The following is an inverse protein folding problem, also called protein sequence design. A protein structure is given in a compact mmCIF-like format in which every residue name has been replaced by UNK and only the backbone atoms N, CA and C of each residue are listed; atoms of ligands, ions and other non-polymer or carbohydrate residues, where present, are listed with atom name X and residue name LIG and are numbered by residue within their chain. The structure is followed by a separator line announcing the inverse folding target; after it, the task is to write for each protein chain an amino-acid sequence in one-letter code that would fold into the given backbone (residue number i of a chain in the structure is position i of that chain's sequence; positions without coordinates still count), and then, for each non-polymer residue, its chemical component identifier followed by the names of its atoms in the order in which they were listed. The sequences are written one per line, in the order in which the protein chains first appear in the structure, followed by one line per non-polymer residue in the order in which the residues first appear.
data_IF_943168272830
#
_entry.id   IF_943168272830
#
_cell.length_a   1.000
_cell.length_b   1.000
_cell.length_c   1.000
_cell.angle_alpha   90.00
_cell.angle_beta   90.00
_cell.angle_gamma   90.00
#
_symmetry.space_group_name_H-M   'P 1'
#
loop_
_entity.id
_entity.type
_entity.pdbx_description
1 polymer ?
#
# COMPACT_ATOMS: atom_id res chain seq x y z
N UNK A 1 -33.96 38.73 1.17
CA UNK A 1 -33.45 38.21 2.42
C UNK A 1 -32.81 37.26 2.93
N UNK A 2 -34.36 35.79 2.98
CA UNK A 2 -33.59 34.49 3.28
C UNK A 2 -32.59 33.94 2.69
N UNK A 3 -33.52 34.40 0.89
CA UNK A 3 -33.23 33.10 0.54
C UNK A 3 -30.62 33.13 0.11
N UNK A 4 -30.84 34.31 0.33
CA UNK A 4 -29.30 34.54 0.07
C UNK A 4 -28.35 33.74 1.38
N UNK A 5 -28.50 33.98 2.35
CA UNK A 5 -28.78 33.44 3.78
C UNK A 5 -28.67 31.45 3.45
N UNK A 6 -29.62 31.57 2.98
CA UNK A 6 -29.89 29.60 2.57
C UNK A 6 -28.77 29.01 1.84
N UNK A 7 -27.89 30.23 0.48
CA UNK A 7 -27.08 29.29 -0.17
C UNK A 7 -25.85 30.07 0.57
N UNK A 8 -25.50 30.55 1.72
CA UNK A 8 -24.64 31.23 2.16
C UNK A 8 -24.27 30.13 3.38
N UNK A 9 -25.22 29.49 3.83
CA UNK A 9 -25.05 28.53 4.81
C UNK A 9 -24.80 26.99 4.02
N UNK A 10 -25.88 26.61 3.02
CA UNK A 10 -25.27 26.10 1.84
C UNK A 10 -23.88 25.47 1.82
N UNK A 11 -23.61 26.86 1.02
CA UNK A 11 -22.25 26.90 0.19
C UNK A 11 -21.27 26.60 1.26
N UNK A 12 -21.05 27.21 2.79
CA UNK A 12 -19.90 26.67 3.77
C UNK A 12 -20.18 25.41 4.58
N UNK A 13 -21.51 24.71 4.32
CA UNK A 13 -21.59 23.57 4.61
C UNK A 13 -20.79 22.40 3.28
N UNK A 14 -21.08 22.99 2.29
CA UNK A 14 -20.18 22.02 1.16
C UNK A 14 -19.04 22.55 1.07
N UNK A 15 -18.38 23.60 1.68
CA UNK A 15 -17.18 23.34 1.54
C UNK A 15 -16.48 22.96 3.33
N UNK A 16 -17.47 22.70 4.39
CA UNK A 16 -16.46 22.09 5.07
C UNK A 16 -16.81 20.92 4.90
N UNK A 17 -17.53 20.19 4.31
CA UNK A 17 -17.66 19.02 4.13
C UNK A 17 -16.88 18.26 2.81
N UNK A 18 -15.95 19.31 1.93
CA UNK A 18 -15.13 19.02 1.29
C UNK A 18 -13.52 18.98 2.12
N UNK A 19 -13.26 20.12 2.50
CA UNK A 19 -12.10 20.51 3.66
C UNK A 19 -12.27 19.19 4.52
N UNK A 20 -13.11 18.40 5.11
CA UNK A 20 -12.79 17.50 5.82
C UNK A 20 -12.71 16.52 4.85
N UNK A 21 -13.03 16.10 4.18
CA UNK A 21 -12.78 14.82 2.54
C UNK A 21 -11.52 15.00 2.27
N UNK A 22 -10.74 16.29 2.19
CA UNK A 22 -9.53 16.79 1.38
C UNK A 22 -8.73 16.01 2.36
N UNK A 23 -9.01 16.72 4.15
CA UNK A 23 -7.84 16.25 4.88
C UNK A 23 -7.88 15.08 5.34
N UNK A 24 -9.03 14.19 4.80
CA UNK A 24 -8.83 12.44 5.84
C UNK A 24 -8.08 12.02 4.39
N UNK A 25 -7.96 12.64 3.33
CA UNK A 25 -7.07 12.09 1.73
C UNK A 25 -5.73 12.24 1.92
N UNK A 26 -5.54 13.64 2.37
CA UNK A 26 -4.15 14.34 2.74
C UNK A 26 -3.96 13.36 4.17
N UNK A 27 -4.22 13.19 5.09
CA UNK A 27 -4.34 12.56 6.24
C UNK A 27 -3.62 11.55 5.97
N UNK A 28 -3.66 10.71 4.94
CA UNK A 28 -3.68 8.70 4.75
C UNK A 28 -4.85 7.91 5.03
N UNK A 29 -6.03 8.41 6.02
CA UNK A 29 -6.68 7.87 6.71
C UNK A 29 -7.86 7.47 6.18
N UNK A 30 -7.94 7.30 4.53
CA UNK A 30 -9.32 7.04 3.81
C UNK A 30 -9.41 5.65 3.75
N UNK A 31 -10.24 4.84 4.24
CA UNK A 31 -10.84 3.90 4.51
C UNK A 31 -11.26 3.26 2.93
N UNK A 32 -10.49 2.00 2.26
CA UNK A 32 -10.30 1.47 0.45
C UNK A 32 -11.32 0.41 0.49
N UNK A 33 -12.25 0.14 1.16
CA UNK A 33 -12.79 -1.34 1.37
C UNK A 33 -13.53 -1.77 0.09
N UNK A 34 -14.23 -0.44 -0.69
CA UNK A 34 -14.72 -0.86 -2.23
C UNK A 34 -13.43 -0.64 -3.23
N UNK A 35 -12.13 -0.88 -3.15
CA UNK A 35 -11.30 -0.71 -4.60
C UNK A 35 -10.93 -2.36 -4.67
N UNK A 36 -10.81 -2.77 -6.17
CA UNK A 36 -10.83 -3.90 -6.38
C UNK A 36 -9.75 -4.07 -7.70
N UNK A 37 -8.79 -5.19 -8.08
CA UNK A 37 -8.28 -5.30 -8.92
C UNK A 37 -7.26 -4.55 -8.90
N UNK A 38 -6.58 -4.37 -7.47
CA UNK A 38 -5.32 -3.08 -7.42
C UNK A 38 -4.22 -3.58 -6.63
N UNK A 39 -2.92 -2.88 -7.09
CA UNK A 39 -2.21 -3.65 -6.06
C UNK A 39 -1.85 -2.94 -4.68
N UNK A 40 -1.20 -3.84 -3.84
CA UNK A 40 -1.40 -3.08 -2.18
C UNK A 40 0.36 -3.59 -1.99
N UNK A 41 1.14 -2.23 -1.56
CA UNK A 41 2.51 -2.06 -1.01
C UNK A 41 2.25 -2.13 0.60
N UNK A 42 2.35 -2.92 1.22
CA UNK A 42 3.04 -2.60 2.41
C UNK A 42 4.38 -2.17 3.20
N UNK A 43 4.43 -1.27 3.72
CA UNK A 43 5.93 -0.75 3.67
C UNK A 43 6.41 0.62 2.96
N UNK A 44 7.44 1.24 3.25
CA UNK A 44 7.49 2.48 2.14
C UNK A 44 9.30 2.72 2.75
N UNK A 45 9.91 2.16 1.57
CA UNK A 45 11.25 2.23 1.65
C UNK A 45 12.06 2.37 0.36
N UNK A 46 13.01 2.82 -0.18
CA UNK A 46 14.27 2.69 -1.25
C UNK A 46 13.86 1.83 -2.97
N UNK A 47 13.02 0.45 -2.04
CA UNK A 47 12.38 -0.09 -3.40
C UNK A 47 11.18 0.30 -4.28
N UNK A 48 10.48 1.08 -3.05
CA UNK A 48 9.12 1.42 -3.49
C UNK A 48 8.90 2.43 -4.70
N UNK A 49 9.59 3.33 -4.87
CA UNK A 49 9.47 3.84 -6.30
C UNK A 49 9.61 3.28 -7.73
N UNK A 50 10.70 1.74 -7.34
CA UNK A 50 11.00 1.55 -8.23
C UNK A 50 9.56 0.52 -8.59
N UNK A 51 9.71 -0.24 -7.34
CA UNK A 51 7.88 -0.98 -7.61
C UNK A 51 6.91 -0.42 -8.03
N UNK A 52 6.73 1.33 -7.51
CA UNK A 52 5.37 1.81 -8.23
C UNK A 52 5.42 1.48 -9.54
N UNK A 53 7.13 2.40 -9.57
CA UNK A 53 6.97 2.26 -11.72
C UNK A 53 7.19 0.94 -12.69
N UNK A 54 7.32 -0.08 -12.28
CA UNK A 54 7.62 -1.34 -12.99
C UNK A 54 5.47 -1.89 -12.54
N UNK A 55 4.93 -2.03 -11.14
CA UNK A 55 3.95 -2.17 -11.34
C UNK A 55 3.13 -1.14 -11.99
N UNK A 56 3.18 0.39 -12.54
CA UNK A 56 2.48 0.81 -13.19
C UNK A 56 2.90 0.70 -14.53
N UNK A 57 4.03 0.43 -15.44
CA UNK A 57 4.20 -0.18 -16.24
C UNK A 57 3.43 -1.44 -16.91
N UNK A 58 3.32 -2.52 -15.95
CA UNK A 58 2.66 -3.62 -16.23
C UNK A 58 1.03 -3.21 -16.45
N UNK A 59 0.76 -2.78 -15.52
CA UNK A 59 -0.62 -1.64 -16.10
C UNK A 59 -1.07 -0.82 -15.40
N UNK A 60 -1.51 0.43 -16.03
CA UNK A 60 -1.57 1.49 -16.35
C UNK A 60 -2.78 2.01 -15.66
N UNK A 61 -3.48 1.27 -15.80
CA UNK A 61 -5.01 0.95 -15.46
C UNK A 61 -5.30 1.10 -13.61
N UNK A 62 -4.29 0.18 -13.00
CA UNK A 62 -4.95 -0.87 -11.94
C UNK A 62 -4.34 0.07 -10.89
N UNK A 63 -5.07 0.44 -9.91
CA UNK A 63 -4.74 1.88 -8.24
C UNK A 63 -3.46 1.04 -7.81
N UNK A 64 -2.74 1.71 -7.28
CA UNK A 64 -1.78 1.10 -6.22
C UNK A 64 -2.05 1.15 -5.01
N UNK A 65 -2.11 0.96 -4.44
CA UNK A 65 -2.66 1.64 -2.57
C UNK A 65 -1.16 0.95 -1.48
N UNK A 66 -0.55 1.97 -1.37
CA UNK A 66 0.67 1.73 -0.39
C UNK A 66 0.54 2.58 0.87
N UNK A 67 0.50 1.34 2.19
CA UNK A 67 0.28 1.46 3.32
C UNK A 67 1.60 1.64 4.19
N UNK A 68 2.17 2.34 4.82
CA UNK A 68 3.08 2.75 5.83
C UNK A 68 2.84 3.69 6.98
N UNK A 69 3.84 3.48 7.72
CA UNK A 69 3.94 3.99 8.91
C UNK A 69 4.64 4.79 9.15
N UNK A 70 5.19 5.94 8.17
CA UNK A 70 5.31 6.83 7.61
C UNK A 70 4.19 8.00 7.72
N UNK A 71 4.53 9.41 8.02
CA UNK A 71 3.62 10.14 7.78
C UNK A 71 3.26 10.82 6.19
N UNK A 72 2.08 10.42 5.69
CA UNK A 72 1.66 10.44 4.35
C UNK A 72 2.36 11.89 3.82
N UNK A 73 2.42 13.00 4.18
CA UNK A 73 2.77 13.98 3.82
C UNK A 73 4.39 13.97 3.17
N UNK A 74 5.05 13.35 3.88
CA UNK A 74 6.67 12.69 3.82
C UNK A 74 6.68 11.56 2.46
N UNK A 75 5.89 10.63 2.36
CA UNK A 75 5.57 9.63 1.64
C UNK A 75 5.23 10.28 0.18
N UNK A 76 4.07 10.95 0.06
CA UNK A 76 3.44 11.56 -1.37
C UNK A 76 4.69 12.43 -1.47
N UNK A 77 5.55 13.39 -1.02
CA UNK A 77 6.57 14.23 -1.72
C UNK A 77 7.69 13.39 -2.16
N UNK A 78 8.41 12.53 -1.29
CA UNK A 78 8.78 11.50 -2.09
C UNK A 78 8.48 11.25 -3.69
N UNK A 79 7.30 10.46 -3.23
CA UNK A 79 6.62 10.05 -4.72
C UNK A 79 6.78 11.08 -5.92
N UNK A 80 5.97 12.17 -5.35
CA UNK A 80 6.25 13.08 -6.38
C UNK A 80 7.06 13.65 -6.73
N UNK A 81 8.55 13.76 -6.29
CA UNK A 81 10.02 13.99 -6.64
C UNK A 81 10.63 12.79 -7.51
N UNK A 82 9.94 11.98 -7.39
CA UNK A 82 10.79 10.66 -7.98
C UNK A 82 9.85 10.09 -9.10
N UNK A 83 8.53 10.42 -9.58
CA UNK A 83 7.76 9.40 -10.51
C UNK A 83 7.01 10.84 -11.08
N UNK A 84 6.55 10.18 -12.34
CA UNK A 84 5.63 11.60 -13.39
C UNK A 84 4.64 11.24 -12.75
N UNK A 85 3.61 12.34 -12.90
CA UNK A 85 2.43 13.10 -12.47
C UNK A 85 1.64 11.74 -12.60
N UNK A 86 1.37 11.28 -13.71
CA UNK A 86 0.56 10.01 -14.68
C UNK A 86 0.62 8.85 -13.53
N UNK A 87 1.99 8.72 -13.12
CA UNK A 87 2.22 7.51 -12.24
C UNK A 87 1.91 7.92 -10.64
N UNK A 88 1.96 8.50 -10.43
CA UNK A 88 1.73 9.68 -8.93
C UNK A 88 -0.10 9.32 -8.83
N UNK A 89 -0.86 9.88 -10.13
CA UNK A 89 -2.30 9.81 -9.42
C UNK A 89 -2.87 8.17 -9.44
N UNK A 90 -1.89 7.31 -9.79
CA UNK A 90 -2.25 5.55 -9.95
C UNK A 90 -2.07 5.38 -8.15
N UNK A 91 -1.30 6.42 -7.17
CA UNK A 91 -0.79 5.63 -6.05
C UNK A 91 -1.76 6.41 -5.09
N UNK A 92 -2.45 5.37 -4.09
CA UNK A 92 -2.84 6.02 -3.27
C UNK A 92 -2.58 5.60 -1.64
N UNK A 93 -2.24 6.54 -1.05
CA UNK A 93 -1.08 6.56 0.12
C UNK A 93 -1.98 6.45 1.06
N UNK A 94 -1.92 5.39 2.09
CA UNK A 94 -2.45 4.89 3.82
C UNK A 94 -1.32 5.14 4.94
N UNK A 95 -1.48 5.92 5.44
CA UNK A 95 -1.02 5.99 6.69
C UNK A 95 -1.50 5.27 8.32
N UNK A 96 -0.99 4.45 8.38
CA UNK A 96 -1.06 3.07 9.09
C UNK A 96 -0.14 2.21 10.10
N UNK A 97 -0.38 1.66 10.50
CA UNK A 97 0.13 0.33 11.44
C UNK A 97 0.31 -0.80 10.86
N UNK A 98 1.24 -1.19 10.06
CA UNK A 98 1.24 -2.26 9.10
C UNK A 98 1.47 -3.49 8.99
N UNK A 99 1.99 -3.50 11.14
CA UNK A 99 1.83 -4.63 11.23
C UNK A 99 0.25 -5.01 12.32
N UNK A 100 -1.08 -4.14 12.17
CA UNK A 100 -2.11 -4.12 12.51
C UNK A 100 -3.21 -4.68 11.59
N UNK A 101 -4.01 -5.90 12.08
CA UNK A 101 -4.77 -6.58 11.05
C UNK A 101 -5.79 -5.46 10.59
N UNK A 102 -6.24 -5.14 12.00
CA UNK A 102 -7.46 -4.16 11.51
C UNK A 102 -7.33 -2.78 10.56
N UNK A 103 -5.95 -2.28 10.77
CA UNK A 103 -5.45 -1.44 9.51
C UNK A 103 -5.52 -2.21 8.34
N UNK A 104 -4.84 -3.12 8.25
CA UNK A 104 -4.74 -3.96 6.41
C UNK A 104 -5.99 -4.28 6.27
N UNK A 105 -7.12 -4.32 7.07
CA UNK A 105 -8.67 -5.25 6.30
C UNK A 105 -9.13 -3.80 5.79
N UNK A 106 -8.05 -2.76 6.07
CA UNK A 106 -8.80 -1.12 5.46
C UNK A 106 -8.37 -0.94 4.10
N UNK A 107 -7.44 -1.75 3.29
CA UNK A 107 -6.75 -1.74 2.07
C UNK A 107 -7.49 -2.96 1.03
N UNK A 108 -8.70 -3.53 1.86
CA UNK A 108 -9.45 -5.32 1.01
C UNK A 108 -8.67 -5.51 0.02
N UNK A 109 -7.63 -5.81 1.28
CA UNK A 109 -6.59 -7.38 0.80
C UNK A 109 -6.88 -8.57 -0.25
N UNK A 110 -8.46 -8.70 -0.09
CA UNK A 110 -8.78 -9.92 -0.47
C UNK A 110 -9.35 -9.59 -1.70
N UNK A 111 -9.10 -8.79 -2.44
CA UNK A 111 -9.57 -8.31 -3.64
C UNK A 111 -8.23 -7.45 -4.39
N UNK A 112 -7.27 -7.33 -4.11
CA UNK A 112 -5.95 -6.79 -4.64
C UNK A 112 -5.96 -8.41 -5.46
N UNK A 113 -4.80 -7.69 -6.96
CA UNK A 113 -3.97 -8.72 -7.43
C UNK A 113 -2.73 -8.88 -7.20
N UNK A 114 -2.46 -8.47 -6.73
CA UNK A 114 -1.12 -8.60 -5.30
C UNK A 114 -1.21 -7.92 -4.49
N UNK A 115 -0.12 -8.61 -4.08
CA UNK A 115 0.73 -7.96 -2.38
C UNK A 115 1.90 -7.98 -2.32
N UNK A 116 2.95 -6.65 -2.00
CA UNK A 116 3.88 -6.60 -1.56
C UNK A 116 4.75 -6.32 -0.58
N UNK A 117 5.18 -7.04 0.73
CA UNK A 117 5.56 -6.94 1.90
C UNK A 117 7.19 -6.18 1.72
N UNK A 118 7.21 -5.08 1.68
CA UNK A 118 8.70 -4.04 1.51
C UNK A 118 9.01 -3.77 3.03
N UNK A 119 8.57 -3.40 4.08
CA UNK A 119 8.64 -2.71 5.11
C UNK A 119 8.73 -1.24 5.26
N UNK A 120 8.91 -0.61 6.15
CA UNK A 120 9.56 0.69 6.24
C UNK A 120 11.29 0.87 5.89
N UNK A 121 11.43 2.42 6.24
CA UNK A 121 12.19 2.68 6.12
C UNK A 121 13.58 2.10 7.07
N UNK A 122 13.44 1.51 8.16
CA UNK A 122 13.57 1.32 9.46
C UNK A 122 14.27 -0.39 9.15
N UNK A 123 16.07 -0.32 9.05
CA UNK A 123 16.38 -1.82 8.38
C UNK A 123 16.31 -2.76 9.72
N UNK A 124 16.75 -2.35 10.85
CA UNK A 124 16.92 -3.27 12.36
C UNK A 124 15.40 -3.49 12.26
N UNK A 125 15.29 -5.41 11.84
CA UNK A 125 14.44 -6.33 12.20
C UNK A 125 13.36 -6.16 11.42
N UNK A 126 13.59 -5.76 9.76
CA UNK A 126 12.72 -5.43 9.04
C UNK A 126 12.10 -7.06 8.53
N UNK A 127 13.07 -7.76 8.46
CA UNK A 127 12.64 -9.19 7.58
C UNK A 127 11.90 -9.92 8.57
N UNK A 128 12.34 -9.56 10.69
CA UNK A 128 11.15 -9.98 11.23
C UNK A 128 9.79 -9.53 10.83
N UNK A 129 9.34 -8.35 10.67
CA UNK A 129 8.38 -7.86 11.22
C UNK A 129 7.77 -7.91 9.58
N UNK A 130 8.40 -8.30 8.54
CA UNK A 130 7.96 -8.29 7.14
C UNK A 130 7.16 -9.83 7.40
N UNK A 131 8.34 -11.15 7.98
CA UNK A 131 7.25 -12.43 8.06
C UNK A 131 5.71 -11.99 8.94
N UNK A 132 6.08 -11.36 9.79
CA UNK A 132 4.98 -11.24 10.56
C UNK A 132 3.67 -10.53 10.01
N UNK A 133 4.05 -9.72 9.16
CA UNK A 133 3.10 -8.79 8.12
C UNK A 133 2.64 -9.51 7.12
N UNK A 134 3.63 -10.71 6.04
CA UNK A 134 3.12 -12.12 5.59
C UNK A 134 1.76 -12.53 6.59
N UNK A 135 2.00 -13.08 7.68
CA UNK A 135 1.25 -13.90 8.39
C UNK A 135 -0.23 -13.45 8.47
N UNK A 136 -0.27 -12.21 9.02
CA UNK A 136 -1.44 -11.33 8.76
C UNK A 136 -1.89 -11.28 7.20
N UNK A 137 -0.87 -10.94 6.25
CA UNK A 137 -2.01 -10.60 4.75
C UNK A 137 -2.06 -12.16 4.13
N UNK A 138 -1.56 -13.08 4.64
CA UNK A 138 -1.99 -14.72 4.76
C UNK A 138 -3.25 -14.49 4.87
N UNK A 139 -3.77 -14.43 5.86
CA UNK A 139 -4.91 -14.36 6.73
C UNK A 139 -5.99 -13.37 5.96
N UNK A 140 -6.04 -12.79 5.15
CA UNK A 140 -6.90 -11.78 4.45
C UNK A 140 -6.57 -12.08 3.28
N UNK A 141 -6.14 -12.87 2.66
CA UNK A 141 -5.94 -12.97 1.29
C UNK A 141 -7.08 -13.48 0.38
N UNK A 142 -7.85 -13.17 -0.65
CA UNK A 142 -8.81 -13.66 -1.45
C UNK A 142 -8.21 -14.85 -3.08
N UNK A 143 -9.03 -15.21 -3.28
CA UNK A 143 -8.92 -15.76 -4.32
C UNK A 143 -8.14 -15.11 -5.59
N UNK A 144 -7.80 -15.36 -6.44
CA UNK A 144 -7.73 -14.87 -8.10
C UNK A 144 -8.66 -15.40 -8.59
N UNK A 145 -8.77 -14.97 -9.81
CA UNK A 145 -9.74 -14.92 -10.86
C UNK A 145 -9.57 -16.26 -11.26
N UNK A 146 -8.68 -16.55 -11.30
CA UNK A 146 -8.31 -18.06 -12.00
C UNK A 146 -8.86 -19.63 -11.04
N UNK A 147 -9.07 -19.20 -9.45
CA UNK A 147 -9.29 -19.89 -8.37
C UNK A 147 -7.92 -20.14 -7.39
N UNK A 148 -6.50 -19.43 -7.92
CA UNK A 148 -5.44 -19.64 -6.99
C UNK A 148 -5.85 -18.75 -5.82
N UNK A 149 -4.98 -18.43 -4.74
CA UNK A 149 -4.47 -17.70 -3.80
C UNK A 149 -3.63 -16.98 -4.31
N UNK A 150 -3.96 -15.02 -4.44
CA UNK A 150 -3.62 -14.07 -4.38
C UNK A 150 -1.77 -14.14 -3.96
N UNK A 151 -0.87 -13.61 -5.08
CA UNK A 151 0.20 -13.81 -4.69
C UNK A 151 0.99 -12.82 -3.75
N UNK A 152 1.61 -13.52 -2.94
CA UNK A 152 2.46 -11.81 -1.89
C UNK A 152 3.42 -12.42 -1.95
N UNK A 153 4.39 -10.99 -2.24
CA UNK A 153 6.03 -10.92 -2.37
C UNK A 153 6.63 -10.57 -0.94
N UNK A 154 7.43 -10.71 -0.94
CA UNK A 154 7.89 -10.09 0.59
C UNK A 154 9.24 -10.00 0.52
N UNK A 155 10.08 -8.86 0.90
CA UNK A 155 11.23 -8.16 0.72
C UNK A 155 11.96 -8.26 1.95
N UNK A 156 13.29 -9.52 1.50
CA UNK A 156 14.29 -9.84 2.59
C UNK A 156 15.56 -9.08 2.45
N UNK A 157 16.12 -8.32 3.66
CA UNK A 157 17.68 -8.03 3.53
C UNK A 157 18.52 -8.48 3.47
N UNK A 158 18.01 -9.82 4.51
CA UNK A 158 19.14 -11.22 4.55
C UNK A 158 19.02 -12.16 4.05
N UNK A 159 19.81 -13.15 3.39
CA UNK A 159 20.00 -14.52 2.91
C UNK A 159 19.41 -15.68 4.06
N UNK A 160 19.98 -15.24 5.16
CA UNK A 160 19.29 -16.59 6.07
C UNK A 160 18.06 -16.08 7.15
N UNK A 161 17.45 -14.79 6.66
CA UNK A 161 15.70 -15.26 6.74
C UNK A 161 15.55 -15.83 6.18
N UNK A 162 15.48 -15.41 4.12
CA UNK A 162 14.66 -16.42 3.25
C UNK A 162 15.16 -17.76 3.66
N UNK A 163 16.25 -18.28 4.21
CA UNK A 163 16.31 -19.70 4.64
C UNK A 163 15.24 -20.43 5.52
N UNK A 164 15.06 -19.27 6.23
CA UNK A 164 13.87 -19.75 7.59
C UNK A 164 12.62 -19.72 7.08
N UNK A 165 12.21 -18.79 5.95
CA UNK A 165 10.66 -18.82 6.13
C UNK A 165 10.49 -20.03 5.15
N UNK A 166 11.51 -20.90 4.48
CA UNK A 166 11.52 -22.09 4.07
C UNK A 166 11.03 -23.01 4.94
N UNK A 167 11.48 -23.15 6.18
CA UNK A 167 11.21 -23.62 7.38
C UNK A 167 10.02 -23.28 7.93
N UNK A 168 9.56 -22.00 8.14
CA UNK A 168 8.06 -21.52 8.21
C UNK A 168 6.58 -22.07 7.80
N UNK A 169 6.76 -22.84 6.79
CA UNK A 169 5.61 -23.77 6.07
C UNK A 169 5.06 -21.81 5.58
N UNK A 170 5.35 -21.48 5.30
CA UNK A 170 4.13 -20.54 4.41
C UNK A 170 3.92 -21.00 3.12
N UNK A 171 2.72 -20.25 2.68
CA UNK A 171 1.90 -20.83 1.73
C UNK A 171 2.61 -20.93 0.33
N UNK A 172 2.47 -21.75 -0.65
CA UNK A 172 3.27 -22.00 -1.88
C UNK A 172 2.97 -20.17 -2.85
N UNK A 173 2.17 -19.68 -2.55
CA UNK A 173 2.03 -18.44 -3.09
C UNK A 173 2.57 -17.34 -2.75
N UNK A 174 3.37 -17.20 -1.52
CA UNK A 174 4.74 -16.28 -0.95
C UNK A 174 5.95 -16.67 -1.64
N UNK A 175 6.23 -15.27 -2.15
CA UNK A 175 7.34 -15.42 -2.98
C UNK A 175 8.45 -14.45 -2.48
N UNK A 176 9.70 -14.07 -2.53
CA UNK A 176 10.52 -13.17 -1.69
C UNK A 176 11.14 -12.41 -2.83
N UNK A 177 11.48 -11.53 -2.70
CA UNK A 177 12.57 -10.58 -3.46
C UNK A 177 13.38 -10.45 -2.37
N UNK A 178 14.64 -9.93 -3.39
CA UNK A 178 15.95 -9.93 -2.34
C UNK A 178 15.82 -8.25 -2.23
N UNK A 179 16.48 -7.81 -1.14
CA UNK A 179 16.50 -5.93 -0.97
C UNK A 179 17.48 -5.37 -1.56
N UNK A 180 18.12 -6.22 -2.17
CA UNK A 180 19.59 -5.40 -2.95
C UNK A 180 19.12 -4.56 -4.41
N UNK A 181 18.90 -3.91 -4.59
CA UNK A 181 18.62 -3.24 -6.18
C UNK A 181 20.04 -4.25 -7.27
N UNK A 182 19.33 -5.32 -7.61
CA UNK A 182 19.92 -5.97 -8.87
C UNK A 182 19.56 -4.84 -9.74
N UNK A 183 20.94 -4.12 -10.29
CA UNK A 183 21.12 -3.50 -11.30
C UNK A 183 20.61 -4.71 -12.68
N UNK A 184 19.33 -4.61 -12.77
CA UNK A 184 18.93 -5.84 -13.74
C UNK A 184 19.77 -4.70 -14.99
N UNK A 185 20.67 -5.41 -15.79
CA UNK A 185 20.74 -4.64 -16.89
C UNK A 185 20.26 -5.53 -18.19
#
# INVERSE_FOLDING_TARGET
LGDVYKRQVLISTISNIIERRVGVVYAGRMTYRNIKNHYVLIGFNELSINMIRELYDECPSARILLMSGMESATVRHRIQSALPVEVERQVLVYFGNIESIEELQRLNIESAIEVYVLGDEERYGRDAKNIAIVHLVSTLRGKCYDGKMMPVYVQFDSIPSYSNIQKMNLPPEVFCIEGKPNIFF
#
